data_IF_620800547344
#
_entry.id   IF_620800547344
#
_cell.length_a   1.000
_cell.length_b   1.000
_cell.length_c   1.000
_cell.angle_alpha   90.00
_cell.angle_beta   90.00
_cell.angle_gamma   90.00
#
_symmetry.space_group_name_H-M   'P 1'
#
loop_
_entity.id
_entity.type
_entity.pdbx_description
1 polymer ?
#
# COMPACT_ATOMS: atom_id res chain seq x y z
N UNK A 1 38.05 81.35 43.71
CA UNK A 1 39.04 79.84 42.83
C UNK A 1 38.21 78.70 43.75
N UNK A 2 37.52 77.91 42.86
CA UNK A 2 36.54 77.67 42.64
C UNK A 2 36.81 75.92 43.48
N UNK A 3 35.73 75.17 44.09
CA UNK A 3 35.04 74.70 45.01
C UNK A 3 34.70 73.51 43.69
N UNK A 4 34.84 72.43 43.62
CA UNK A 4 34.48 71.23 42.54
C UNK A 4 34.05 70.41 43.43
N UNK A 5 32.56 70.13 43.61
CA UNK A 5 31.47 68.82 43.68
C UNK A 5 31.37 67.58 42.84
N UNK A 6 32.02 66.56 43.75
CA UNK A 6 32.12 65.29 42.90
C UNK A 6 30.44 64.80 43.63
N UNK A 7 29.65 63.58 42.62
CA UNK A 7 29.19 62.86 42.91
C UNK A 7 29.30 61.73 41.84
N UNK A 8 29.43 60.68 42.96
CA UNK A 8 28.95 59.40 42.32
C UNK A 8 28.43 58.82 40.92
N UNK A 9 29.30 57.76 40.18
CA UNK A 9 29.06 57.13 39.08
C UNK A 9 28.64 55.79 39.32
N UNK A 10 26.90 55.99 39.09
CA UNK A 10 25.84 55.21 39.23
C UNK A 10 26.09 54.17 37.67
N UNK A 11 26.69 52.63 37.90
CA UNK A 11 27.11 51.91 36.94
C UNK A 11 25.49 51.51 36.33
N UNK A 12 25.53 51.56 35.42
CA UNK A 12 24.52 50.93 34.32
C UNK A 12 24.53 49.80 33.14
N UNK A 13 24.38 48.55 33.59
CA UNK A 13 24.46 47.39 32.88
C UNK A 13 23.55 47.56 31.86
N UNK A 14 23.91 47.53 30.38
CA UNK A 14 22.83 47.06 30.10
C UNK A 14 22.52 45.66 29.57
N UNK A 15 21.41 45.15 29.92
CA UNK A 15 20.75 43.65 29.30
C UNK A 15 20.27 44.63 27.76
N UNK A 16 20.80 43.27 27.31
CA UNK A 16 19.81 43.43 25.94
C UNK A 16 18.92 42.32 26.10
N UNK A 17 17.88 42.50 25.98
CA UNK A 17 16.37 41.97 26.06
C UNK A 17 16.60 41.58 24.33
N UNK A 18 17.23 40.16 23.89
CA UNK A 18 16.92 39.26 22.92
C UNK A 18 15.31 39.30 23.21
N UNK A 19 14.59 39.50 22.02
CA UNK A 19 13.16 39.03 21.51
C UNK A 19 13.23 37.97 21.02
N UNK A 20 12.33 37.08 21.50
CA UNK A 20 12.52 35.58 20.72
C UNK A 20 11.75 36.19 19.42
N UNK A 21 12.93 35.56 18.00
CA UNK A 21 11.86 35.80 16.81
C UNK A 21 10.54 34.22 16.55
N UNK A 22 9.85 35.32 16.79
CA UNK A 22 8.65 34.06 16.55
C UNK A 22 8.65 33.27 15.43
N UNK A 23 8.87 32.33 15.40
CA UNK A 23 8.86 31.54 14.17
C UNK A 23 7.65 30.75 13.88
N UNK A 24 6.84 32.19 13.05
CA UNK A 24 5.60 32.05 12.41
C UNK A 24 5.51 30.25 11.72
N UNK A 25 4.43 29.79 12.44
CA UNK A 25 3.87 28.02 11.80
C UNK A 25 3.22 28.28 10.88
N UNK A 26 3.64 28.86 9.43
CA UNK A 26 3.21 29.20 8.49
C UNK A 26 3.75 27.91 8.17
N UNK A 27 3.27 26.99 7.31
CA UNK A 27 4.05 25.66 6.21
C UNK A 27 3.99 24.47 7.24
N UNK A 28 3.47 24.24 8.35
CA UNK A 28 2.93 22.62 7.83
C UNK A 28 2.27 22.37 7.41
N UNK A 29 2.46 21.98 5.71
CA UNK A 29 1.86 21.41 4.56
C UNK A 29 1.15 20.42 5.32
N UNK A 30 -0.26 20.01 4.92
CA UNK A 30 -1.10 19.21 6.02
C UNK A 30 -0.54 17.95 5.13
N UNK A 31 -0.08 17.09 5.70
CA UNK A 31 0.11 15.41 5.25
C UNK A 31 -1.04 14.94 4.70
N UNK A 32 -0.40 14.33 3.48
CA UNK A 32 -0.98 13.20 3.10
C UNK A 32 -1.77 12.22 3.21
N UNK A 33 -3.20 11.87 3.39
CA UNK A 33 -3.93 11.04 4.41
C UNK A 33 -3.76 9.85 3.14
N UNK A 34 -2.88 8.57 3.74
CA UNK A 34 -3.08 7.42 2.99
C UNK A 34 -3.42 6.11 3.38
N UNK A 35 -4.70 5.63 2.41
CA UNK A 35 -4.72 4.12 2.98
C UNK A 35 -4.39 3.22 1.94
N UNK A 36 -3.70 2.09 2.37
CA UNK A 36 -3.09 1.56 1.44
C UNK A 36 -3.90 -0.32 1.50
N UNK A 37 -3.93 -0.88 0.27
CA UNK A 37 -4.42 -2.02 0.12
C UNK A 37 -3.38 -3.12 -0.95
N UNK A 38 -2.79 -3.79 -0.18
CA UNK A 38 -1.58 -5.13 -0.87
C UNK A 38 -2.14 -6.36 -0.45
N UNK A 39 -0.78 -7.12 -1.26
CA UNK A 39 -0.68 -8.23 -1.15
C UNK A 39 0.57 -8.53 -0.72
N UNK A 40 1.22 -7.43 0.10
CA UNK A 40 2.21 -7.09 0.37
C UNK A 40 3.48 -8.92 0.63
N UNK A 41 4.57 -8.92 -0.22
CA UNK A 41 5.48 -9.57 -0.21
C UNK A 41 6.95 -9.17 0.50
N UNK A 42 7.46 -10.01 1.28
CA UNK A 42 9.08 -9.41 2.08
C UNK A 42 8.25 -8.34 2.51
N UNK A 43 9.88 -6.92 2.42
CA UNK A 43 9.77 -5.43 2.90
C UNK A 43 9.21 -4.84 1.50
N UNK A 44 8.56 -4.83 1.12
CA UNK A 44 7.74 -4.60 -0.15
C UNK A 44 7.59 -3.31 0.17
N UNK A 45 8.34 -2.18 -1.38
CA UNK A 45 8.77 -0.95 -1.31
C UNK A 45 7.43 -0.35 -0.97
N UNK A 46 6.78 -0.57 -1.62
CA UNK A 46 5.58 0.74 -1.75
C UNK A 46 5.23 0.82 -0.09
N UNK A 47 4.61 0.12 0.56
CA UNK A 47 4.35 0.00 1.67
C UNK A 47 5.39 0.72 2.62
N UNK A 48 6.71 0.12 2.64
CA UNK A 48 7.72 0.60 3.34
C UNK A 48 8.13 2.08 2.94
N UNK A 49 8.40 2.82 1.68
CA UNK A 49 8.45 4.31 1.40
C UNK A 49 7.25 4.41 1.95
N UNK A 50 5.55 4.44 1.87
CA UNK A 50 5.53 5.03 1.81
C UNK A 50 5.31 6.11 3.81
N UNK A 51 5.58 4.15 4.60
CA UNK A 51 5.32 4.47 6.00
C UNK A 51 6.51 5.64 6.44
N UNK A 52 7.45 5.94 5.72
CA UNK A 52 8.86 6.64 5.72
C UNK A 52 8.96 8.33 4.90
N UNK A 53 7.59 8.12 4.28
CA UNK A 53 7.56 9.63 3.47
C UNK A 53 7.57 10.50 3.95
N UNK A 54 8.43 11.70 4.28
CA UNK A 54 7.86 12.62 4.86
C UNK A 54 6.69 13.39 4.22
N UNK A 55 5.59 14.12 5.07
CA UNK A 55 4.46 14.77 4.57
C UNK A 55 3.45 13.46 4.13
N UNK A 56 3.75 11.91 4.70
CA UNK A 56 2.40 11.02 4.35
C UNK A 56 1.96 10.56 6.02
N UNK A 57 0.69 10.55 5.82
CA UNK A 57 0.21 9.90 6.69
C UNK A 57 -0.50 8.56 6.58
N UNK A 58 0.25 7.36 6.86
CA UNK A 58 -0.50 6.31 6.85
C UNK A 58 -1.35 5.87 7.54
N UNK A 59 -3.03 5.90 7.65
CA UNK A 59 -3.73 5.60 8.34
C UNK A 59 -4.41 4.14 8.72
N UNK A 60 -3.82 3.25 7.44
CA UNK A 60 -4.05 1.85 7.84
C UNK A 60 -3.40 1.00 6.53
N UNK A 61 -2.98 -0.05 6.56
CA UNK A 61 -2.79 -1.21 5.23
C UNK A 61 -4.06 -2.39 5.43
N UNK A 62 -4.53 -2.53 4.84
CA UNK A 62 -5.36 -3.65 4.59
C UNK A 62 -4.78 -4.51 3.26
N UNK A 63 -4.42 -5.83 3.61
CA UNK A 63 -4.48 -7.03 2.58
C UNK A 63 -5.29 -7.67 2.15
N UNK A 64 -4.57 -8.19 1.02
CA UNK A 64 -5.57 -9.39 0.50
C UNK A 64 -4.93 -10.46 -0.12
N UNK A 65 -5.58 -11.28 -0.75
CA UNK A 65 -4.59 -12.40 -1.94
C UNK A 65 -4.26 -12.08 -3.35
N UNK A 66 -3.27 -12.46 -3.39
CA UNK A 66 -2.31 -11.70 -4.76
C UNK A 66 -1.34 -12.97 -5.24
N UNK A 67 0.06 -12.23 -4.74
CA UNK A 67 0.91 -12.84 -4.93
C UNK A 67 1.24 -13.79 -3.70
N UNK A 68 0.90 -14.02 -3.04
CA UNK A 68 0.73 -14.89 -1.72
C UNK A 68 -0.53 -14.53 -0.76
N UNK A 69 -1.14 -15.53 -0.39
CA UNK A 69 -1.91 -15.89 0.66
C UNK A 69 -2.46 -14.43 1.24
N UNK A 70 -3.37 -13.85 1.68
CA UNK A 70 -4.14 -12.79 2.67
C UNK A 70 -3.31 -13.16 3.71
N UNK A 71 -3.18 -14.22 4.54
CA UNK A 71 -2.46 -14.39 5.96
C UNK A 71 -1.16 -14.19 5.75
N UNK A 72 -0.34 -14.52 4.72
CA UNK A 72 0.83 -14.54 4.54
C UNK A 72 1.44 -12.85 4.28
N UNK A 73 0.39 -12.78 3.58
CA UNK A 73 0.44 -11.01 3.28
C UNK A 73 0.23 -10.00 4.60
N UNK A 74 -0.46 -10.07 5.31
CA UNK A 74 -1.00 -9.94 7.03
C UNK A 74 0.47 -10.11 7.47
N UNK A 75 1.16 -11.51 7.51
CA UNK A 75 2.33 -11.27 8.21
C UNK A 75 3.41 -10.30 7.59
N UNK A 76 3.51 -10.45 6.76
CA UNK A 76 4.15 -9.62 6.11
C UNK A 76 4.23 -8.20 6.69
N UNK A 77 2.72 -7.25 6.08
CA UNK A 77 2.73 -6.06 6.60
C UNK A 77 3.09 -5.89 7.93
N UNK A 78 2.39 -6.53 8.95
CA UNK A 78 2.79 -6.44 10.34
C UNK A 78 4.61 -6.40 10.67
N UNK A 79 5.19 -7.46 10.17
CA UNK A 79 6.61 -7.61 10.67
C UNK A 79 6.96 -6.15 9.10
N UNK A 80 6.58 -6.00 8.18
CA UNK A 80 7.08 -4.74 7.90
C UNK A 80 7.12 -3.46 8.78
N UNK A 81 5.66 -3.26 9.29
CA UNK A 81 5.13 -1.95 10.59
C UNK A 81 5.93 -2.02 11.76
N UNK A 82 6.22 -3.21 12.21
CA UNK A 82 7.40 -3.85 13.16
C UNK A 82 8.83 -3.55 13.15
N UNK A 83 9.45 -3.28 11.61
CA UNK A 83 10.80 -3.23 11.07
C UNK A 83 11.00 -1.78 10.81
N UNK A 84 9.44 -0.85 10.94
CA UNK A 84 10.16 0.54 10.54
C UNK A 84 9.07 1.14 11.86
N UNK A 85 9.29 0.34 12.63
CA UNK A 85 8.88 1.29 13.99
C UNK A 85 7.63 1.88 14.11
N UNK A 86 6.83 1.39 13.49
CA UNK A 86 5.19 2.22 13.16
C UNK A 86 3.99 1.37 13.32
N UNK A 87 4.25 0.53 14.22
CA UNK A 87 2.98 -0.19 14.72
C UNK A 87 2.03 0.86 15.38
N UNK A 88 1.82 1.47 15.72
CA UNK A 88 0.73 2.68 14.95
C UNK A 88 -0.21 2.96 14.20
N UNK A 89 0.48 1.84 12.88
CA UNK A 89 -0.44 1.67 11.52
C UNK A 89 -1.32 0.33 11.87
N UNK A 90 -2.80 0.26 12.03
CA UNK A 90 -3.31 -0.81 11.74
C UNK A 90 -3.31 -1.72 10.72
N UNK A 91 -3.13 -2.93 11.00
CA UNK A 91 -2.76 -3.88 9.85
C UNK A 91 -3.98 -4.18 9.65
N UNK A 92 -5.12 -4.76 8.72
CA UNK A 92 -6.28 -4.85 8.43
C UNK A 92 -6.86 -5.85 7.52
N UNK A 93 -6.65 -7.42 7.99
CA UNK A 93 -7.16 -8.30 6.90
C UNK A 93 -8.13 -8.32 5.97
N UNK A 94 -8.23 -8.66 4.55
CA UNK A 94 -9.34 -8.12 4.03
C UNK A 94 -9.91 -9.57 3.17
N UNK A 95 -9.95 -9.60 2.00
CA UNK A 95 -10.22 -11.12 0.96
C UNK A 95 -9.21 -11.65 1.13
N UNK A 96 -9.77 -13.15 1.40
CA UNK A 96 -8.94 -14.48 1.10
C UNK A 96 -8.98 -14.85 -0.27
N UNK A 97 -10.21 -14.57 -1.13
CA UNK A 97 -10.25 -15.56 -2.34
C UNK A 97 -10.59 -13.83 -3.21
N UNK A 98 -10.96 -13.88 -4.61
CA UNK A 98 -11.58 -12.92 -5.21
C UNK A 98 -12.86 -13.60 -5.64
N UNK A 99 -13.73 -12.65 -6.33
CA UNK A 99 -15.31 -12.67 -5.74
C UNK A 99 -15.48 -13.50 -6.72
N UNK A 100 -15.03 -14.07 -8.24
CA UNK A 100 -15.35 -14.94 -8.33
C UNK A 100 -14.30 -16.11 -9.31
N UNK A 101 -13.44 -15.69 -9.25
CA UNK A 101 -12.06 -16.38 -9.91
C UNK A 101 -11.68 -17.64 -9.15
N UNK A 102 -11.53 -18.64 -9.58
CA UNK A 102 -10.53 -19.95 -8.71
C UNK A 102 -9.56 -20.19 -9.49
N UNK A 103 -8.57 -21.20 -8.92
CA UNK A 103 -7.65 -22.05 -9.25
C UNK A 103 -7.95 -22.93 -10.16
N UNK A 104 -9.36 -23.50 -10.33
CA UNK A 104 -9.74 -24.13 -11.18
C UNK A 104 -10.33 -23.30 -12.44
N UNK A 105 -10.84 -22.82 -12.09
CA UNK A 105 -10.92 -21.65 -13.64
C UNK A 105 -9.50 -21.02 -14.17
N UNK A 106 -8.67 -20.86 -13.40
CA UNK A 106 -7.45 -20.34 -14.04
C UNK A 106 -6.41 -21.56 -14.35
N UNK A 107 -6.83 -22.51 -14.14
CA UNK A 107 -6.62 -24.07 -14.91
C UNK A 107 -6.82 -24.21 -15.76
N UNK A 108 -8.65 -24.49 -16.21
CA UNK A 108 -9.10 -24.47 -17.60
C UNK A 108 -8.95 -23.14 -18.51
N UNK A 109 -8.29 -22.01 -17.85
CA UNK A 109 -8.43 -20.97 -19.20
C UNK A 109 -6.79 -21.52 -19.32
N UNK A 110 -5.98 -21.84 -18.96
CA UNK A 110 -4.34 -22.01 -19.52
C UNK A 110 -4.49 -23.57 -20.17
N UNK A 111 -5.41 -24.14 -20.24
CA UNK A 111 -6.03 -24.63 -21.25
C UNK A 111 -6.68 -24.79 -22.32
N UNK A 112 -6.67 -23.21 -22.33
CA UNK A 112 -7.56 -22.72 -23.80
C UNK A 112 -6.82 -21.81 -24.77
N UNK A 113 -5.72 -20.80 -23.62
CA UNK A 113 -5.02 -20.33 -23.97
C UNK A 113 -2.84 -19.42 -23.75
N UNK A 114 -3.05 -21.20 -22.78
CA UNK A 114 -1.57 -21.46 -22.31
C UNK A 114 -1.37 -21.13 -21.87
N UNK A 115 0.00 -21.48 -20.80
CA UNK A 115 0.96 -21.84 -19.55
C UNK A 115 0.51 -20.28 -18.94
N UNK A 116 0.14 -19.60 -17.85
CA UNK A 116 0.80 -18.53 -16.74
C UNK A 116 2.05 -18.81 -16.02
N UNK A 117 3.35 -17.90 -16.12
CA UNK A 117 4.08 -18.29 -15.39
C UNK A 117 3.74 -18.13 -13.66
N UNK A 118 3.19 -16.93 -13.53
CA UNK A 118 2.84 -16.31 -12.22
C UNK A 118 0.95 -16.19 -11.90
N UNK A 119 1.01 -17.12 -10.70
CA UNK A 119 -0.70 -17.12 -10.25
C UNK A 119 -0.38 -17.31 -8.75
N UNK A 120 0.33 -16.36 -8.53
CA UNK A 120 -0.04 -16.26 -6.82
C UNK A 120 0.59 -16.93 -6.32
N UNK A 121 -0.83 -17.62 -5.17
CA UNK A 121 -0.53 -19.09 -4.34
C UNK A 121 -0.77 -20.13 -5.04
N UNK A 122 -1.23 -20.36 -6.06
CA UNK A 122 -1.57 -21.06 -7.32
C UNK A 122 -0.71 -21.15 -7.97
N UNK A 123 0.54 -20.83 -8.16
CA UNK A 123 1.91 -20.94 -8.99
C UNK A 123 1.81 -22.42 -8.77
N UNK A 124 2.33 -23.40 -9.72
CA UNK A 124 2.99 -24.79 -9.48
C UNK A 124 3.77 -24.79 -9.12
N UNK A 125 4.98 -25.84 -8.57
CA UNK A 125 6.38 -25.33 -7.51
C UNK A 125 6.90 -25.77 -9.18
N UNK A 126 6.83 -26.50 -9.84
CA UNK A 126 7.39 -26.39 -11.28
C UNK A 126 7.42 -25.35 -12.22
N UNK A 127 6.79 -24.46 -11.82
CA UNK A 127 6.77 -23.14 -12.86
C UNK A 127 7.20 -21.81 -12.15
N UNK A 128 7.88 -21.77 -10.39
CA UNK A 128 8.37 -21.05 -9.99
C UNK A 128 9.76 -20.84 -10.47
N UNK A 129 10.20 -19.39 -11.32
CA UNK A 129 11.00 -19.54 -11.89
C UNK A 129 12.14 -19.49 -10.62
N UNK A 130 13.61 -19.57 -10.87
CA UNK A 130 14.58 -19.71 -10.15
C UNK A 130 14.62 -18.46 -9.40
N UNK A 131 14.03 -17.44 -8.87
CA UNK A 131 13.83 -16.34 -8.51
C UNK A 131 12.59 -16.67 -7.59
N UNK A 132 11.67 -17.01 -8.01
CA UNK A 132 10.71 -17.30 -6.79
C UNK A 132 10.44 -18.19 -5.76
N UNK A 133 10.83 -17.21 -4.65
CA UNK A 133 10.90 -18.00 -3.58
C UNK A 133 10.15 -18.30 -2.16
N UNK A 134 8.93 -18.25 -2.65
CA UNK A 134 7.99 -18.91 -1.94
C UNK A 134 6.88 -19.80 -3.19
N UNK A 135 7.02 -21.06 -3.17
CA UNK A 135 6.11 -22.20 -3.75
C UNK A 135 4.76 -21.65 -3.40
N UNK A 136 3.27 -21.76 -4.07
CA UNK A 136 2.24 -21.48 -2.87
C UNK A 136 2.35 -22.06 -2.33
N UNK A 137 1.40 -21.97 -1.33
CA UNK A 137 1.15 -22.81 -0.21
C UNK A 137 -0.01 -23.33 -0.04
N UNK A 138 -0.56 -24.45 -0.40
CA UNK A 138 -1.62 -25.10 -0.51
C UNK A 138 -3.11 -24.78 0.17
N UNK A 139 -2.65 -23.70 1.32
CA UNK A 139 -4.03 -23.49 2.01
C UNK A 139 -3.67 -21.89 2.45
N UNK A 140 -4.82 -20.97 2.30
CA UNK A 140 -4.73 -19.43 2.86
C UNK A 140 -4.97 -19.14 4.24
N UNK A 141 -4.90 -20.46 5.07
CA UNK A 141 -4.68 -20.68 6.22
C UNK A 141 -2.81 -20.78 6.95
N UNK A 142 -2.46 -21.62 6.24
CA UNK A 142 -1.32 -21.81 6.46
C UNK A 142 -0.18 -20.62 6.25
N UNK A 143 0.36 -19.92 6.98
CA UNK A 143 1.38 -19.23 7.32
C UNK A 143 3.39 -19.33 7.04
N UNK A 144 3.66 -19.82 6.38
CA UNK A 144 4.85 -19.82 6.25
C UNK A 144 5.64 -18.89 7.51
N UNK A 145 6.79 -19.61 8.12
CA UNK A 145 7.66 -18.82 8.18
C UNK A 145 8.79 -17.34 7.72
N UNK A 146 8.22 -16.45 8.15
CA UNK A 146 8.77 -15.10 7.25
C UNK A 146 10.59 -15.07 6.58
N UNK A 147 11.11 -14.56 6.25
CA UNK A 147 12.29 -14.92 6.06
C UNK A 147 12.86 -13.31 6.37
N UNK A 148 11.88 -12.52 6.56
CA UNK A 148 12.80 -11.25 7.35
C UNK A 148 12.55 -11.39 8.62
N UNK A 149 11.48 -12.71 9.05
CA UNK A 149 11.41 -12.72 10.96
C UNK A 149 9.71 -12.70 10.71
N UNK A 150 9.11 -13.74 11.98
CA UNK A 150 7.96 -13.81 12.19
C UNK A 150 7.27 -12.70 13.30
N UNK A 151 5.81 -12.13 12.48
CA UNK A 151 5.62 -10.63 13.47
C UNK A 151 5.20 -11.40 14.54
N UNK A 152 5.36 -10.53 15.32
CA UNK A 152 4.49 -10.40 17.35
C UNK A 152 3.11 -9.40 17.58
N UNK A 153 3.27 -8.86 16.87
CA UNK A 153 2.33 -7.71 16.68
C UNK A 153 1.02 -8.23 15.89
N UNK A 154 0.06 -8.28 16.52
CA UNK A 154 -1.71 -8.50 16.50
C UNK A 154 -2.50 -7.72 15.18
N UNK A 155 -2.76 -8.84 13.92
CA UNK A 155 -3.71 -7.50 13.20
C UNK A 155 -5.00 -7.15 13.54
N UNK A 156 -5.40 -6.16 13.11
CA UNK A 156 -7.13 -5.57 13.65
C UNK A 156 -8.29 -6.50 13.28
N UNK A 157 -9.20 -6.76 14.31
CA UNK A 157 -10.03 -7.45 14.25
C UNK A 157 -11.25 -6.79 12.96
N UNK A 158 -10.99 -5.41 12.90
CA UNK A 158 -11.44 -5.22 11.82
C UNK A 158 -11.57 -5.88 10.21
N UNK A 159 -13.11 -5.84 9.50
CA UNK A 159 -13.00 -6.26 8.30
C UNK A 159 -12.27 -5.48 6.94
N UNK A 160 -11.26 -5.39 6.40
CA UNK A 160 -10.88 -4.82 5.21
C UNK A 160 -11.66 -3.40 4.99
N UNK A 161 -12.71 -4.35 4.08
CA UNK A 161 -13.85 -3.22 2.89
C UNK A 161 -14.35 -2.49 4.35
N UNK A 162 -14.92 -2.63 5.08
CA UNK A 162 -15.51 -1.82 6.46
C UNK A 162 -15.10 -1.11 6.45
N UNK A 163 -13.40 -0.99 7.05
CA UNK A 163 -12.72 0.09 7.79
C UNK A 163 -12.10 0.83 6.54
N UNK A 164 -11.91 0.54 5.19
CA UNK A 164 -12.19 1.86 4.41
C UNK A 164 -13.15 2.10 3.83
N UNK A 165 -14.20 1.93 4.19
CA UNK A 165 -15.11 2.48 4.08
C UNK A 165 -15.67 3.84 5.00
N UNK A 166 -15.15 3.19 6.96
CA UNK A 166 -15.50 4.29 7.76
C UNK A 166 -14.36 5.05 7.69
N UNK A 167 -12.66 4.79 7.29
CA UNK A 167 -12.00 5.73 7.09
C UNK A 167 -12.06 6.96 5.92
N UNK A 168 -12.94 6.71 4.75
CA UNK A 168 -13.16 7.20 3.65
C UNK A 168 -14.00 8.17 4.31
N UNK A 169 -15.18 7.58 5.11
CA UNK A 169 -16.13 8.31 5.84
C UNK A 169 -15.92 9.56 6.52
N UNK A 170 -14.98 9.52 7.72
CA UNK A 170 -14.61 9.97 8.43
C UNK A 170 -13.32 11.26 7.73
N UNK A 171 -13.20 10.74 6.29
CA UNK A 171 -11.63 11.71 5.56
C UNK A 171 -12.37 12.03 4.40
N UNK A 172 -13.76 12.30 4.55
CA UNK A 172 -14.43 12.88 2.73
C UNK A 172 -13.37 13.77 1.47
N UNK A 173 -13.27 13.34 0.78
CA UNK A 173 -12.28 14.15 -0.47
C UNK A 173 -10.60 14.15 0.41
N UNK A 174 -10.37 13.78 1.23
CA UNK A 174 -8.93 14.12 1.47
C UNK A 174 -7.79 12.41 1.57
N UNK A 175 -8.51 11.22 1.66
CA UNK A 175 -7.27 10.07 1.23
C UNK A 175 -6.91 9.91 0.18
N UNK A 176 -5.96 9.53 -0.18
CA UNK A 176 -5.37 8.89 -1.23
C UNK A 176 -5.33 7.27 -1.25
N UNK A 177 -5.86 6.60 -1.99
CA UNK A 177 -6.42 5.67 -1.77
C UNK A 177 -5.42 4.48 -2.55
N UNK A 178 -3.78 3.68 -2.12
CA UNK A 178 -2.97 3.57 -2.91
C UNK A 178 -3.13 2.26 -2.98
N UNK A 179 -3.32 1.51 -3.70
CA UNK A 179 -3.79 0.09 -4.32
C UNK A 179 -2.33 -0.88 -5.00
N UNK A 180 -1.33 -1.92 -4.66
CA UNK A 180 -0.87 -2.21 -4.91
C UNK A 180 -1.06 -4.02 -5.44
N UNK A 181 -1.83 -5.03 -4.67
CA UNK A 181 -2.66 -5.87 -4.77
C UNK A 181 -3.72 -5.80 -5.56
N UNK A 182 -4.24 -7.33 -6.15
CA UNK A 182 -5.82 -7.32 -6.40
C UNK A 182 -7.28 -6.41 -6.13
N UNK A 183 -8.05 -5.77 -6.50
CA UNK A 183 -8.86 -5.08 -6.12
C UNK A 183 -10.17 -5.28 -5.33
N UNK A 184 -10.13 -6.85 -4.73
CA UNK A 184 -10.84 -6.97 -3.75
C UNK A 184 -11.73 -6.41 -2.39
N UNK A 185 -10.80 -6.06 -2.01
CA UNK A 185 -11.39 -5.27 -1.15
C UNK A 185 -11.83 -3.68 -1.27
N UNK A 186 -11.71 -3.38 -2.32
CA UNK A 186 -11.87 -2.10 -2.84
C UNK A 186 -13.42 -2.26 -3.33
N UNK A 187 -13.22 -3.15 -4.62
CA UNK A 187 -14.93 -3.57 -4.53
C UNK A 187 -15.81 -3.91 -3.87
N UNK A 188 -15.28 -4.96 -3.05
CA UNK A 188 -16.21 -5.28 -1.36
C UNK A 188 -16.53 -3.43 -1.17
N UNK A 189 -15.54 -2.93 -0.87
CA UNK A 189 -15.93 -1.11 -0.21
C UNK A 189 -17.18 -0.45 -0.68
N UNK A 190 -16.69 -0.44 -2.39
CA UNK A 190 -17.89 -0.12 -3.02
C UNK A 190 -18.98 -0.58 -3.06
N UNK A 191 -19.02 -1.93 -2.68
CA UNK A 191 -20.51 -2.81 -2.79
C UNK A 191 -21.02 -2.51 -1.09
N UNK A 192 -20.51 -2.03 -0.26
CA UNK A 192 -20.65 -1.85 1.12
C UNK A 192 -21.46 -0.10 1.14
N UNK A 193 -20.52 0.62 0.37
CA UNK A 193 -20.83 2.17 0.05
C UNK A 193 -20.92 2.59 -1.53
N UNK A 194 -22.10 2.90 -1.94
CA UNK A 194 -22.09 3.52 -3.59
C UNK A 194 -21.71 4.72 -3.47
N UNK A 195 -21.09 5.31 -2.34
CA UNK A 195 -20.61 6.92 -2.10
C UNK A 195 -18.88 6.62 -1.87
N UNK A 196 -18.78 5.55 -2.05
CA UNK A 196 -17.23 4.87 -1.15
C UNK A 196 -15.86 5.82 -2.75
N UNK A 197 -16.46 5.28 -3.76
CA UNK A 197 -15.26 6.14 -4.62
C UNK A 197 -15.62 7.88 -4.97
N UNK A 198 -16.22 8.58 -4.72
CA UNK A 198 -16.70 9.53 -4.65
C UNK A 198 -15.87 10.68 -3.68
N UNK A 199 -16.34 9.69 -2.56
CA UNK A 199 -15.49 10.15 -1.09
C UNK A 199 -14.36 10.07 -1.16
N UNK A 200 -13.43 9.24 -1.69
CA UNK A 200 -11.80 9.15 -2.06
C UNK A 200 -10.95 10.55 -2.75
N UNK A 201 -9.82 10.83 -2.09
CA UNK A 201 -9.18 11.90 -2.62
C UNK A 201 -8.73 11.45 -4.47
N UNK A 202 -8.39 10.88 -4.82
CA UNK A 202 -7.23 10.01 -5.51
C UNK A 202 -7.18 8.27 -4.94
N UNK A 203 -7.67 7.62 -6.18
CA UNK A 203 -7.20 6.11 -6.25
C UNK A 203 -5.69 6.36 -7.10
N UNK A 204 -4.75 5.48 -6.51
CA UNK A 204 -3.22 5.17 -7.38
C UNK A 204 -3.80 3.48 -7.02
N UNK A 205 -3.39 2.80 -8.21
CA UNK A 205 -3.16 1.66 -8.54
C UNK A 205 -2.20 1.06 -9.19
N UNK A 206 -1.74 -0.03 -8.72
CA UNK A 206 -1.42 -0.71 -10.08
C UNK A 206 -1.23 -1.72 -10.85
N UNK A 207 -1.39 -1.92 -11.98
CA UNK A 207 -2.18 -2.85 -12.56
C UNK A 207 -2.95 -2.13 -13.71
N UNK A 208 -3.32 -3.28 -14.82
CA UNK A 208 -3.66 -3.02 -15.81
C UNK A 208 -2.30 -3.12 -16.88
N UNK A 209 -2.08 -3.38 -18.27
CA UNK A 209 -1.14 -3.56 -19.11
C UNK A 209 -1.76 -2.56 -20.55
N UNK A 210 -1.17 -1.71 -20.49
CA UNK A 210 -1.08 -0.81 -21.97
C UNK A 210 0.08 -0.86 -23.51
N UNK A 211 0.21 -2.10 -23.93
CA UNK A 211 1.46 -2.41 -25.16
C UNK A 211 2.64 -2.35 -24.71
N UNK A 212 2.37 -3.29 -23.44
CA UNK A 212 3.90 -3.53 -22.66
C UNK A 212 5.53 -3.76 -23.56
N UNK A 213 6.18 -2.95 -22.90
CA UNK A 213 7.55 -2.99 -24.11
C UNK A 213 8.47 -2.97 -22.22
N UNK A 214 9.55 -3.92 -22.46
CA UNK A 214 10.65 -4.67 -21.72
C UNK A 214 11.03 -3.03 -22.18
N UNK A 215 11.47 -2.06 -21.11
CA UNK A 215 12.55 -1.28 -20.76
C UNK A 215 13.85 -1.46 -19.77
N UNK A 216 13.39 -2.49 -19.47
CA UNK A 216 14.95 -2.96 -18.61
C UNK A 216 15.39 -3.64 -19.04
N UNK A 217 17.17 -3.99 -19.11
CA UNK A 217 17.43 -5.40 -19.28
C UNK A 217 17.75 -6.16 -18.81
N UNK A 218 17.12 -6.99 -17.65
CA UNK A 218 17.52 -7.47 -16.61
C UNK A 218 17.48 -8.81 -16.39
N UNK A 219 18.09 -10.00 -15.46
CA UNK A 219 17.26 -11.11 -15.45
C UNK A 219 16.21 -11.15 -15.45
N UNK A 220 15.74 -10.22 -13.73
CA UNK A 220 14.26 -10.19 -12.90
C UNK A 220 13.36 -9.09 -14.29
N UNK A 221 13.42 -8.79 -14.97
CA UNK A 221 12.79 -7.73 -15.50
C UNK A 221 12.49 -8.62 -16.79
N UNK A 222 13.23 -9.85 -17.54
CA UNK A 222 13.00 -10.71 -18.51
C UNK A 222 12.17 -12.16 -17.71
N UNK A 223 12.20 -12.39 -16.65
CA UNK A 223 11.30 -13.17 -15.76
C UNK A 223 10.40 -12.35 -15.63
N UNK A 224 9.57 -11.37 -15.10
CA UNK A 224 8.25 -10.88 -15.64
C UNK A 224 7.36 -10.03 -16.40
N UNK A 225 8.58 -9.89 -17.48
CA UNK A 225 7.83 -9.65 -18.71
C UNK A 225 7.60 -11.01 -19.56
N UNK A 226 7.63 -12.25 -19.09
CA UNK A 226 7.43 -13.54 -19.94
C UNK A 226 5.93 -13.26 -19.70
N UNK A 227 4.91 -12.66 -18.70
CA UNK A 227 3.37 -12.86 -18.10
C UNK A 227 2.96 -11.86 -19.23
N UNK A 228 3.71 -11.14 -20.09
CA UNK A 228 2.89 -10.38 -21.60
C UNK A 228 3.06 -10.72 -23.09
N UNK A 229 4.35 -11.97 -23.00
CA UNK A 229 4.67 -11.63 -24.40
C UNK A 229 3.25 -12.89 -24.79
N UNK A 230 2.81 -13.55 -24.22
CA UNK A 230 1.63 -14.07 -24.61
C UNK A 230 0.16 -13.71 -24.48
N UNK A 231 0.25 -12.82 -23.48
CA UNK A 231 -1.02 -12.02 -22.71
C UNK A 231 -0.86 -10.57 -23.03
N UNK A 232 -0.44 -9.84 -23.47
CA UNK A 232 -0.18 -8.70 -23.23
C UNK A 232 -1.30 -7.63 -22.74
N UNK A 233 -2.43 -8.24 -22.21
CA UNK A 233 -3.54 -7.62 -21.74
C UNK A 233 -3.82 -7.90 -20.43
N UNK A 234 -3.00 -8.45 -20.26
CA UNK A 234 -3.06 -9.56 -18.54
C UNK A 234 -2.46 -9.49 -17.95
N UNK A 235 -2.57 -8.47 -17.06
CA UNK A 235 -1.86 -8.02 -16.19
C UNK A 235 -2.24 -8.82 -14.78
N UNK A 236 -1.66 -9.28 -13.58
CA UNK A 236 -1.36 -10.32 -12.62
C UNK A 236 -2.56 -9.65 -11.48
N UNK A 237 -2.70 -8.64 -11.00
CA UNK A 237 -3.73 -7.87 -10.02
C UNK A 237 -4.97 -7.83 -10.78
N UNK A 238 -5.52 -7.39 -12.33
CA UNK A 238 -6.61 -7.48 -12.32
C UNK A 238 -6.80 -9.05 -13.12
N UNK A 239 -6.18 -9.85 -13.33
CA UNK A 239 -6.20 -11.55 -13.34
C UNK A 239 -6.91 -11.72 -12.19
N UNK A 240 -6.52 -11.21 -11.56
CA UNK A 240 -6.55 -12.44 -10.06
C UNK A 240 -7.80 -12.37 -9.91
N UNK A 241 -8.80 -10.86 -9.61
CA UNK A 241 -10.02 -10.89 -9.52
C UNK A 241 -10.45 -9.78 -10.75
N UNK A 242 -11.05 -10.36 -11.98
CA UNK A 242 -11.53 -9.55 -13.19
C UNK A 242 -12.55 -9.04 -12.79
N UNK A 243 -13.61 -9.47 -11.89
CA UNK A 243 -14.76 -8.42 -11.53
C UNK A 243 -14.74 -8.08 -10.54
N UNK A 244 -13.80 -7.74 -9.29
CA UNK A 244 -13.40 -6.45 -8.50
C UNK A 244 -12.57 -5.57 -9.48
N UNK A 245 -11.56 -5.91 -10.03
CA UNK A 245 -11.28 -4.80 -11.19
C UNK A 245 -12.15 -4.39 -12.12
N UNK A 246 -13.54 -4.87 -12.47
CA UNK A 246 -14.10 -4.19 -13.54
C UNK A 246 -15.08 -3.16 -12.35
N UNK A 247 -15.73 -3.84 -11.50
CA UNK A 247 -16.42 -2.61 -10.21
C UNK A 247 -15.47 -1.79 -9.47
N UNK A 248 -14.21 -1.75 -9.03
CA UNK A 248 -13.09 -1.06 -9.11
C UNK A 248 -13.66 0.57 -10.14
N UNK A 249 -13.10 -0.03 -11.49
CA UNK A 249 -13.33 0.75 -12.62
C UNK A 249 -14.33 1.66 -13.12
N UNK A 250 -15.28 0.73 -12.61
CA UNK A 250 -16.81 1.86 -12.53
C UNK A 250 -16.73 2.61 -11.58
N UNK A 251 -16.24 2.83 -10.57
CA UNK A 251 -16.46 3.80 -9.40
C UNK A 251 -16.14 5.33 -9.82
N UNK A 252 -17.48 6.08 -9.01
CA UNK A 252 -17.41 7.80 -9.39
C UNK A 252 -15.84 8.09 -8.56
N UNK A 253 -14.57 7.72 -9.29
CA UNK A 253 -13.46 8.22 -8.65
C UNK A 253 -13.15 9.48 -9.44
N UNK A 254 -12.84 10.81 -8.57
CA UNK A 254 -13.24 11.95 -8.99
C UNK A 254 -11.19 12.11 -9.34
N UNK A 255 -10.00 11.23 -9.16
CA UNK A 255 -9.25 10.96 -9.98
C UNK A 255 -8.28 9.50 -9.55
N UNK A 256 -7.44 9.31 -10.76
CA UNK A 256 -7.65 7.76 -10.81
C UNK A 256 -5.97 8.17 -11.97
N UNK A 257 -5.19 7.42 -10.95
CA UNK A 257 -3.59 7.36 -11.51
C UNK A 257 -3.29 5.85 -11.83
N UNK A 258 -3.63 5.23 -12.59
CA UNK A 258 -2.81 3.92 -12.85
C UNK A 258 -1.30 3.33 -13.02
N UNK A 259 -0.82 2.57 -12.55
CA UNK A 259 0.73 2.21 -12.81
C UNK A 259 0.39 0.86 -13.60
N UNK A 260 0.34 0.80 -15.21
CA UNK A 260 0.21 -0.51 -15.52
C UNK A 260 1.83 -1.40 -16.00
#
# INVERSE_FOLDING_TARGET
MAFRFVPVGCLIALLSLATPVAVSAKDATARRLVLIDDDVVSLNGAPALLLQAPGVEVLGITTTSGSVWRDTATAYALRTVEILGRTDVPVVPGATYPLVNSEAATKRWEGLYGRLEFKGPWTEPASAGAGQSTPGTPSPSVVPSLPIGDPVTKPSGEIAAAFLVRMVRAHPHQITLFATGPMTNIALAQSLDSSFAANVKELVYMGGSLNPQQAIDTPAAAEFAREFVNTPRREFNIRWDPEAARIMAHGAWPKVTMVP
#
